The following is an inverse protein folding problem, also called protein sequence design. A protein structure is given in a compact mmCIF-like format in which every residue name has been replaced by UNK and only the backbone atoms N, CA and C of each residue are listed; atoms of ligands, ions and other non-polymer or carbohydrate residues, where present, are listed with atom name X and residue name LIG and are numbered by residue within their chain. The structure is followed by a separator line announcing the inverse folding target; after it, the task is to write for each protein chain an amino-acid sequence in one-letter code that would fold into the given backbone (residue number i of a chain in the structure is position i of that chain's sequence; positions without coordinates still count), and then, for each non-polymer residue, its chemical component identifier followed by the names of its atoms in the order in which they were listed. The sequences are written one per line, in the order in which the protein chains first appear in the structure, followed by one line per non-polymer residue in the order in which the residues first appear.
data_IF_425978894004
#
_entry.id   IF_425978894004
#
_cell.length_a   1.000
_cell.length_b   1.000
_cell.length_c   1.000
_cell.angle_alpha   90.00
_cell.angle_beta   90.00
_cell.angle_gamma   90.00
#
_symmetry.space_group_name_H-M   'P 1'
#
loop_
_entity.id
_entity.type
_entity.pdbx_description
1 polymer ?
#
# COMPACT_ATOMS: atom_id res chain seq x y z
N UNK A 1 14.19 7.48 -5.61
CA UNK A 1 13.91 8.59 -4.99
C UNK A 1 14.26 8.20 -3.68
N UNK A 2 13.99 9.24 -3.05
CA UNK A 2 14.09 9.17 -1.72
C UNK A 2 13.36 8.63 -0.47
N UNK A 3 13.67 7.63 0.45
CA UNK A 3 12.55 7.08 1.18
C UNK A 3 12.62 8.38 2.49
N UNK A 4 11.50 8.58 2.78
CA UNK A 4 11.13 10.35 3.96
C UNK A 4 10.71 9.35 5.06
N UNK A 5 11.22 10.03 5.99
CA UNK A 5 10.23 9.33 7.18
C UNK A 5 10.02 10.87 7.03
N UNK A 6 8.14 10.45 8.62
CA UNK A 6 7.53 11.52 9.33
C UNK A 6 7.85 12.57 9.30
N UNK A 7 9.55 12.79 9.90
CA UNK A 7 9.82 13.74 10.24
C UNK A 7 10.71 15.10 9.23
N UNK A 8 11.26 14.04 8.28
CA UNK A 8 11.82 15.08 6.82
C UNK A 8 10.64 15.93 6.45
N UNK A 9 8.90 15.53 6.37
CA UNK A 9 8.08 16.32 6.10
C UNK A 9 7.83 17.60 6.96
N UNK A 10 7.18 18.63 6.17
CA UNK A 10 6.34 20.23 6.59
C UNK A 10 5.95 19.67 8.00
N UNK A 11 5.81 20.44 8.98
CA UNK A 11 5.30 20.81 10.08
C UNK A 11 3.99 20.15 10.15
N UNK A 12 3.05 20.98 9.11
CA UNK A 12 1.64 20.85 8.80
C UNK A 12 1.39 19.52 8.67
N UNK A 13 2.05 18.97 7.68
CA UNK A 13 1.91 17.55 7.31
C UNK A 13 2.19 16.76 8.49
N UNK A 14 2.88 16.68 9.40
CA UNK A 14 3.14 16.18 10.35
C UNK A 14 2.41 15.78 11.01
N UNK A 15 1.88 17.03 11.29
CA UNK A 15 0.73 17.50 12.28
C UNK A 15 -0.72 16.98 11.75
N UNK A 16 -0.99 16.76 10.36
CA UNK A 16 -1.87 16.07 9.68
C UNK A 16 -1.79 14.54 9.75
N UNK A 17 -1.00 13.95 9.67
CA UNK A 17 -0.70 12.28 10.24
C UNK A 17 -1.11 12.06 11.40
N UNK A 18 -0.35 13.30 12.47
CA UNK A 18 -0.32 12.59 13.73
C UNK A 18 -2.31 12.50 14.02
N UNK A 19 -2.89 13.65 13.71
CA UNK A 19 -4.15 13.79 14.06
C UNK A 19 -5.01 12.63 13.33
N UNK A 20 -4.73 12.48 12.04
CA UNK A 20 -5.28 10.92 11.10
C UNK A 20 -4.60 10.09 11.71
N UNK A 21 -3.59 9.43 12.36
CA UNK A 21 -3.13 8.18 13.65
C UNK A 21 -4.27 8.59 14.49
N UNK A 22 -4.70 9.43 14.80
CA UNK A 22 -5.46 9.18 16.54
C UNK A 22 -6.91 9.29 15.99
N UNK A 23 -7.45 8.87 14.64
CA UNK A 23 -8.61 9.47 13.98
C UNK A 23 -9.13 7.83 13.56
N UNK A 24 -7.38 6.93 13.00
CA UNK A 24 -7.63 5.32 12.76
C UNK A 24 -8.67 4.22 13.00
N UNK A 25 -9.11 4.52 14.91
CA UNK A 25 -9.84 4.02 15.19
C UNK A 25 -11.50 4.70 15.52
N UNK A 26 -11.37 6.03 15.48
CA UNK A 26 -12.97 6.17 15.55
C UNK A 26 -13.25 6.98 14.81
N UNK A 27 -12.41 7.32 13.59
CA UNK A 27 -13.07 7.56 12.17
C UNK A 27 -11.99 7.34 11.32
N UNK A 28 -11.93 6.22 10.86
CA UNK A 28 -11.18 5.56 10.19
C UNK A 28 -11.47 6.26 8.52
N UNK A 29 -12.51 6.23 7.82
CA UNK A 29 -13.26 7.22 6.86
C UNK A 29 -12.34 8.96 6.56
N UNK A 30 -12.30 9.17 7.86
CA UNK A 30 -11.50 10.68 7.62
C UNK A 30 -10.52 10.17 7.70
N UNK A 31 -9.32 9.72 8.71
CA UNK A 31 -8.18 9.18 8.31
C UNK A 31 -7.55 8.85 6.64
N UNK A 32 -8.18 7.86 6.02
CA UNK A 32 -8.47 7.29 4.73
C UNK A 32 -8.12 8.71 3.88
N UNK A 33 -9.07 9.37 4.32
CA UNK A 33 -9.35 10.49 3.09
C UNK A 33 -7.90 11.55 3.20
N UNK A 34 -7.50 11.74 4.35
CA UNK A 34 -6.33 12.74 4.52
C UNK A 34 -5.42 12.05 4.06
N UNK A 35 -4.99 10.97 4.33
CA UNK A 35 -3.63 9.89 4.20
C UNK A 35 -3.45 9.94 2.96
N UNK A 36 -4.35 9.20 2.16
CA UNK A 36 -4.33 9.30 0.59
C UNK A 36 -3.86 10.34 -0.20
N UNK A 37 -4.39 11.31 0.36
CA UNK A 37 -3.68 13.05 -0.48
C UNK A 37 -2.30 13.01 0.09
N UNK A 38 -1.98 12.60 1.31
CA UNK A 38 -0.46 12.86 1.35
C UNK A 38 0.18 12.26 0.94
N UNK A 39 -0.26 10.78 0.84
CA UNK A 39 0.92 9.58 0.59
C UNK A 39 0.90 9.92 -1.08
N UNK A 40 -0.01 9.81 -2.07
CA UNK A 40 -0.08 10.83 -3.39
C UNK A 40 1.01 11.68 -3.54
N UNK A 41 1.01 12.86 -2.73
CA UNK A 41 1.82 13.91 -3.02
C UNK A 41 3.28 13.72 -2.45
N UNK A 42 3.11 12.76 -1.30
CA UNK A 42 4.91 12.41 -0.52
C UNK A 42 4.86 10.65 -0.66
N UNK A 43 4.96 10.83 -1.93
CA UNK A 43 5.45 9.13 -2.30
C UNK A 43 6.48 8.01 -1.55
N UNK A 44 7.16 8.74 -1.32
CA UNK A 44 8.50 8.42 -0.35
C UNK A 44 8.02 7.94 1.31
N UNK A 45 7.04 8.47 1.56
CA UNK A 45 6.84 8.88 3.00
C UNK A 45 5.96 7.43 3.34
N UNK A 46 6.85 5.89 4.12
CA UNK A 46 6.38 5.28 4.32
C UNK A 46 5.56 5.07 5.30
N UNK A 47 6.04 5.84 6.55
CA UNK A 47 5.32 5.84 7.79
C UNK A 47 3.32 6.51 7.43
N UNK A 48 3.71 7.31 6.86
CA UNK A 48 1.97 7.60 6.32
C UNK A 48 1.41 6.76 5.56
N UNK A 49 1.80 5.77 5.14
CA UNK A 49 1.32 4.76 4.16
C UNK A 49 1.00 3.58 4.78
N UNK A 50 1.97 3.04 6.06
CA UNK A 50 1.34 2.56 7.13
C UNK A 50 0.29 2.93 7.77
N UNK A 51 0.13 3.89 8.02
CA UNK A 51 -0.87 4.54 8.94
C UNK A 51 -1.79 4.53 8.22
N UNK A 52 -1.82 4.51 6.74
CA UNK A 52 -2.91 4.64 5.67
C UNK A 52 -3.88 2.90 5.80
N UNK A 53 -2.66 2.08 5.36
CA UNK A 53 -3.12 0.84 5.13
C UNK A 53 -4.20 0.36 6.75
N UNK A 54 -3.59 0.82 7.99
CA UNK A 54 -4.45 0.73 8.68
C UNK A 54 -5.55 1.14 9.66
N UNK A 55 -5.75 2.57 8.95
CA UNK A 55 -7.06 3.25 8.45
C UNK A 55 -7.95 2.29 7.52
N UNK A 56 -7.54 1.59 6.62
CA UNK A 56 -8.28 1.11 5.54
C UNK A 56 -8.91 -0.13 5.84
N UNK A 57 -7.68 -0.68 6.88
CA UNK A 57 -8.46 -1.89 7.16
C UNK A 57 -9.32 -2.03 8.22
N UNK A 58 -9.39 -0.54 9.25
CA UNK A 58 -10.52 -0.19 10.04
C UNK A 58 -11.65 -0.21 9.18
N UNK A 59 -11.73 0.62 8.39
CA UNK A 59 -12.72 1.66 7.32
C UNK A 59 -13.74 -0.01 7.23
N UNK A 60 -12.77 -1.13 6.60
CA UNK A 60 -13.43 -2.24 6.05
C UNK A 60 -13.87 -2.93 6.76
N UNK A 61 -13.19 -3.27 8.27
CA UNK A 61 -13.88 -3.98 9.27
C UNK A 61 -15.42 -4.28 9.46
N UNK A 62 -15.98 -2.90 9.32
CA UNK A 62 -17.33 -3.34 9.18
C UNK A 62 -18.11 -3.51 7.96
N UNK A 63 -17.56 -3.69 6.63
CA UNK A 63 -18.05 -4.48 5.45
C UNK A 63 -17.86 -5.98 5.59
N UNK A 64 -17.39 -6.59 6.31
CA UNK A 64 -16.73 -7.71 5.74
C UNK A 64 -17.12 -8.94 6.95
N UNK A 65 -17.92 -8.58 7.83
CA UNK A 65 -18.53 -9.82 9.16
C UNK A 65 -19.26 -10.91 8.23
N UNK A 66 -19.67 -10.38 7.50
CA UNK A 66 -20.88 -11.60 6.13
C UNK A 66 -20.09 -12.11 5.16
N UNK A 67 -19.91 -12.12 4.72
CA UNK A 67 -19.82 -12.81 3.11
C UNK A 67 -18.31 -12.55 2.23
N UNK A 68 -17.00 -12.67 3.25
CA UNK A 68 -15.96 -11.73 2.05
C UNK A 68 -15.09 -13.45 2.08
N UNK A 69 -14.83 -13.87 2.67
CA UNK A 69 -13.57 -14.83 3.15
C UNK A 69 -13.46 -16.21 1.78
N UNK A 70 -14.74 -16.13 0.92
CA UNK A 70 -14.65 -16.91 -0.24
C UNK A 70 -14.50 -16.79 -1.63
N UNK A 71 -14.39 -15.05 -1.70
CA UNK A 71 -14.52 -14.67 -3.11
C UNK A 71 -13.09 -14.12 -3.75
N UNK A 72 -12.07 -14.04 -3.32
CA UNK A 72 -10.29 -13.74 -3.61
C UNK A 72 -9.72 -14.94 -4.37
N UNK A 73 -10.77 -16.32 -4.88
CA UNK A 73 -9.28 -16.85 -5.37
C UNK A 73 -9.60 -16.88 -7.41
N UNK A 74 -9.47 -15.62 -7.31
CA UNK A 74 -8.80 -15.53 -8.68
C UNK A 74 -7.44 -14.36 -9.05
N UNK A 75 -6.67 -15.37 -8.29
CA UNK A 75 -5.20 -14.17 -8.54
C UNK A 75 -4.55 -15.21 -9.61
N UNK A 76 -4.97 -15.87 -10.79
CA UNK A 76 -4.12 -16.70 -11.49
C UNK A 76 -3.76 -16.15 -12.84
N UNK A 77 -3.60 -14.63 -12.96
CA UNK A 77 -2.99 -13.73 -13.74
C UNK A 77 -1.48 -13.29 -13.54
N UNK A 78 -0.69 -13.99 -14.18
CA UNK A 78 0.57 -13.73 -13.75
C UNK A 78 0.66 -12.11 -14.32
N UNK A 79 1.30 -11.61 -12.96
CA UNK A 79 1.03 -10.13 -12.80
C UNK A 79 2.07 -9.32 -13.45
N UNK A 80 3.59 -9.83 -13.97
CA UNK A 80 4.39 -9.70 -14.94
C UNK A 80 3.63 -9.23 -16.41
N UNK A 81 2.27 -10.09 -16.91
CA UNK A 81 2.02 -9.75 -17.87
C UNK A 81 1.21 -8.08 -18.23
N UNK A 82 1.16 -7.54 -16.97
CA UNK A 82 -0.43 -6.42 -17.06
C UNK A 82 0.43 -5.32 -16.39
N UNK A 83 1.60 -5.73 -15.60
CA UNK A 83 2.55 -4.30 -14.56
C UNK A 83 3.60 -3.69 -15.21
N UNK A 84 4.43 -4.66 -16.02
CA UNK A 84 5.81 -3.90 -16.59
C UNK A 84 5.39 -2.87 -17.30
N UNK A 85 4.33 -2.69 -18.23
CA UNK A 85 4.33 -1.24 -19.24
C UNK A 85 3.90 -0.03 -18.56
N UNK A 86 2.97 0.15 -17.51
CA UNK A 86 2.66 0.97 -16.74
C UNK A 86 3.79 1.74 -15.58
N UNK A 87 4.36 0.33 -14.89
CA UNK A 87 5.36 0.75 -13.90
C UNK A 87 6.44 1.55 -14.84
N UNK A 88 6.96 0.82 -15.70
CA UNK A 88 8.09 1.53 -16.74
C UNK A 88 7.51 2.07 -17.25
N UNK A 89 6.30 2.97 -17.36
CA UNK A 89 6.21 4.62 -18.12
C UNK A 89 5.97 5.11 -17.13
N UNK A 90 5.48 5.03 -16.00
CA UNK A 90 5.43 6.31 -15.09
C UNK A 90 4.90 5.41 -13.44
N UNK A 91 5.78 4.94 -13.05
CA UNK A 91 5.96 4.44 -11.42
C UNK A 91 5.02 5.17 -10.31
N UNK A 92 5.34 5.90 -10.31
CA UNK A 92 4.58 7.12 -9.49
C UNK A 92 2.63 7.00 -9.70
N UNK A 93 2.78 7.12 -10.73
CA UNK A 93 1.16 7.00 -11.07
C UNK A 93 0.52 5.45 -10.88
N UNK A 94 1.44 4.14 -11.18
CA UNK A 94 1.34 3.07 -10.72
C UNK A 94 0.93 2.91 -9.31
N UNK A 95 1.74 3.27 -8.66
CA UNK A 95 1.22 3.86 -6.87
C UNK A 95 0.06 4.21 -6.78
N UNK A 96 -0.21 5.31 -7.44
CA UNK A 96 -1.56 6.12 -6.94
C UNK A 96 -2.66 4.88 -7.12
N UNK A 97 -2.24 4.53 -8.84
CA UNK A 97 -3.75 3.43 -8.88
C UNK A 97 -3.48 2.41 -7.88
N UNK A 98 -2.66 1.60 -7.65
CA UNK A 98 -2.71 1.08 -6.85
C UNK A 98 -3.04 1.65 -5.24
N UNK A 99 -3.17 2.35 -5.10
CA UNK A 99 -3.48 2.97 -4.18
C UNK A 99 -5.58 3.37 -3.76
N UNK A 100 -5.70 3.84 -5.43
CA UNK A 100 -7.40 3.65 -5.17
C UNK A 100 -8.02 2.20 -5.54
N UNK A 101 -7.38 1.24 -5.73
CA UNK A 101 -7.61 0.14 -5.76
C UNK A 101 -7.78 -0.79 -4.13
N UNK A 102 -6.84 0.01 -3.50
CA UNK A 102 -6.19 -0.69 -1.80
C UNK A 102 -7.85 0.13 -1.28
N UNK A 103 -7.77 1.75 -1.70
CA UNK A 103 -9.10 2.31 -1.20
C UNK A 103 -10.37 1.78 -1.23
N UNK A 104 -10.62 0.47 -2.30
CA UNK A 104 -12.03 -0.27 -2.45
C UNK A 104 -11.87 -1.37 -1.56
N UNK A 105 -11.06 -2.11 -1.73
CA UNK A 105 -10.31 -3.16 -1.23
C UNK A 105 -9.20 -3.32 -0.48
N UNK A 106 -9.09 -3.04 0.66
CA UNK A 106 -7.68 -3.14 1.40
C UNK A 106 -6.31 -4.22 1.36
N UNK A 107 -7.40 -5.59 0.95
CA UNK A 107 -6.77 -6.98 1.10
C UNK A 107 -6.31 -6.96 -0.70
N UNK A 108 -6.80 -6.48 -1.79
CA UNK A 108 -6.49 -6.64 -3.00
C UNK A 108 -5.03 -6.93 -3.37
N UNK A 109 -4.98 -8.03 -3.40
CA UNK A 109 -3.71 -8.40 -3.88
C UNK A 109 -3.01 -7.74 -4.65
N UNK A 110 -3.66 -7.66 -6.36
CA UNK A 110 -2.73 -7.39 -7.29
C UNK A 110 -2.53 -5.95 -7.27
N UNK A 111 -3.52 -5.00 -5.96
CA UNK A 111 -2.99 -3.56 -5.63
C UNK A 111 -1.57 -3.46 -4.94
N UNK A 112 -1.76 -4.92 -4.14
CA UNK A 112 -0.81 -4.77 -3.42
C UNK A 112 0.70 -5.12 -4.05
N UNK A 113 0.62 -6.31 -5.36
CA UNK A 113 1.78 -5.98 -6.47
C UNK A 113 2.15 -4.86 -7.20
N UNK A 114 1.27 -4.12 -7.29
CA UNK A 114 1.24 -2.54 -8.08
C UNK A 114 1.99 -2.04 -7.18
N UNK A 115 1.82 -1.63 -6.12
CA UNK A 115 2.04 -1.15 -5.20
C UNK A 115 3.85 -1.36 -5.16
N UNK A 116 4.47 -2.06 -4.54
CA UNK A 116 5.54 -2.54 -4.99
C UNK A 116 6.39 -2.77 -5.83
N UNK A 117 5.80 -3.06 -6.74
CA UNK A 117 6.57 -2.85 -8.39
C UNK A 117 6.88 -1.77 -8.84
N UNK A 118 5.97 -0.65 -8.12
CA UNK A 118 6.07 1.25 -8.60
C UNK A 118 6.93 1.54 -7.31
N UNK A 119 6.91 0.71 -6.37
CA UNK A 119 8.07 1.22 -5.20
C UNK A 119 9.35 1.24 -5.80
N UNK A 120 9.69 -0.21 -6.30
CA UNK A 120 10.77 -0.87 -6.29
C UNK A 120 11.43 0.05 -7.81
N UNK A 121 10.49 0.33 -8.96
CA UNK A 121 10.74 1.08 -9.75
C UNK A 121 11.24 2.36 -9.61
N UNK A 122 11.02 3.36 -8.56
CA UNK A 122 11.27 4.47 -7.74
C UNK A 122 12.43 4.30 -6.75
N UNK A 123 12.64 2.75 -6.56
CA UNK A 123 14.05 2.62 -5.43
C UNK A 123 13.75 2.94 -3.73
N UNK A 124 11.94 2.92 -3.74
CA UNK A 124 11.34 3.52 -2.36
C UNK A 124 11.37 1.95 -1.30
N UNK A 125 12.17 1.37 -1.34
CA UNK A 125 12.61 -0.33 -1.26
C UNK A 125 11.70 -0.70 0.39
N UNK A 126 11.78 0.19 1.30
CA UNK A 126 10.98 0.05 2.45
C UNK A 126 9.36 -0.08 2.17
N UNK A 127 9.05 0.55 0.94
CA UNK A 127 7.94 0.88 0.77
C UNK A 127 7.53 -0.30 0.34
N UNK A 128 8.16 -0.77 -0.81
CA UNK A 128 7.97 -2.26 -1.49
C UNK A 128 8.23 -3.16 -0.39
N UNK A 129 8.69 -3.05 0.36
CA UNK A 129 8.73 -4.78 1.30
C UNK A 129 7.99 -4.35 2.46
N UNK A 130 7.17 -3.28 2.65
CA UNK A 130 5.55 -3.07 3.42
C UNK A 130 4.86 -3.24 2.23
N UNK A 131 4.64 -3.17 1.11
CA UNK A 131 3.66 -3.73 0.26
C UNK A 131 3.35 -5.00 0.38
N UNK A 132 4.73 -5.73 0.00
CA UNK A 132 4.59 -7.48 0.19
C UNK A 132 4.40 -8.19 1.31
N UNK A 133 5.35 -7.45 2.21
CA UNK A 133 5.13 -7.57 3.65
C UNK A 133 3.22 -8.19 3.81
N UNK A 134 2.59 -6.63 3.76
CA UNK A 134 1.33 -6.87 3.82
C UNK A 134 0.52 -7.56 3.07
N UNK A 135 0.78 -7.99 1.76
CA UNK A 135 0.35 -9.18 0.96
C UNK A 135 0.67 -10.71 1.35
N UNK A 136 1.22 -10.27 2.23
CA UNK A 136 2.08 -12.28 2.54
C UNK A 136 1.08 -12.49 3.72
N UNK A 137 0.61 -11.38 4.51
CA UNK A 137 -0.02 -11.65 5.84
C UNK A 137 -1.16 -11.89 5.01
N UNK A 138 -2.29 -11.80 3.90
CA UNK A 138 -3.14 -12.28 3.38
C UNK A 138 -3.36 -13.43 2.21
N UNK A 139 -1.77 -13.72 1.89
CA UNK A 139 -1.61 -14.81 0.69
C UNK A 139 -0.46 -15.30 1.10
N UNK A 140 -0.59 -16.22 2.80
CA UNK A 140 1.16 -16.60 3.45
C UNK A 140 1.24 -17.52 2.80
N UNK A 141 1.17 -18.53 1.78
CA UNK A 141 1.59 -19.89 0.94
C UNK A 141 1.80 -19.36 -0.66
N UNK A 142 1.85 -18.13 -0.95
CA UNK A 142 1.89 -17.61 -2.41
C UNK A 142 3.55 -17.30 -2.47
N UNK A 143 4.15 -18.24 -3.01
CA UNK A 143 5.76 -18.47 -3.00
C UNK A 143 5.94 -17.29 -3.82
N UNK A 144 5.64 -16.75 -5.39
CA UNK A 144 5.25 -15.77 -6.04
C UNK A 144 5.85 -14.98 -5.26
N UNK A 145 4.52 -14.16 -4.18
CA UNK A 145 4.18 -12.61 -3.42
C UNK A 145 6.02 -13.16 -2.29
N UNK A 146 6.49 -14.43 -1.95
CA UNK A 146 7.18 -14.38 -0.70
C UNK A 146 8.55 -14.15 -1.90
N UNK A 147 8.64 -14.62 -2.65
CA UNK A 147 10.48 -14.19 -3.60
C UNK A 147 10.13 -12.53 -4.00
N UNK A 148 9.57 -12.05 -4.53
CA UNK A 148 9.22 -10.86 -4.61
C UNK A 148 9.10 -10.15 -3.11
N UNK A 149 8.90 -10.40 -2.12
CA UNK A 149 9.36 -10.15 -0.77
C UNK A 149 10.80 -9.99 -0.50
N UNK A 150 11.12 -10.83 -0.49
CA UNK A 150 12.99 -11.55 -0.52
C UNK A 150 13.81 -10.88 -1.37
N UNK A 151 13.36 -10.70 -2.49
CA UNK A 151 14.09 -9.94 -3.66
C UNK A 151 14.04 -8.82 -3.00
N UNK A 152 13.23 -7.72 -2.50
CA UNK A 152 13.35 -6.01 -2.29
C UNK A 152 13.97 -6.14 -0.82
N UNK A 153 14.15 -7.53 0.08
CA UNK A 153 15.15 -7.07 1.22
C UNK A 153 16.48 -7.21 1.29
N UNK A 154 16.78 -8.38 -0.10
CA UNK A 154 18.03 -7.82 -0.59
C UNK A 154 19.08 -6.58 -1.16
N UNK A 155 17.61 -5.52 -0.91
CA UNK A 155 18.21 -3.91 -1.88
C UNK A 155 17.89 -3.18 -1.01
N UNK A 156 17.76 -3.32 0.98
CA UNK A 156 17.86 -2.61 1.99
C UNK A 156 19.20 -2.84 2.55
#
# INVERSE_FOLDING_TARGET
MEELTLRDLDTRLQKQIENARKAVDKNPTYAVDILTNIVNRNPGCLEARQILRSAQISASAGKTKGLGKFLNKVTSIPFSLTSDSKVKKDPSKAMEAAEEMLKTNPENAAAHKLLGAGAEALELYGTAAFAYETLRKFEPDNTENIKSLMSVYIEI
#
